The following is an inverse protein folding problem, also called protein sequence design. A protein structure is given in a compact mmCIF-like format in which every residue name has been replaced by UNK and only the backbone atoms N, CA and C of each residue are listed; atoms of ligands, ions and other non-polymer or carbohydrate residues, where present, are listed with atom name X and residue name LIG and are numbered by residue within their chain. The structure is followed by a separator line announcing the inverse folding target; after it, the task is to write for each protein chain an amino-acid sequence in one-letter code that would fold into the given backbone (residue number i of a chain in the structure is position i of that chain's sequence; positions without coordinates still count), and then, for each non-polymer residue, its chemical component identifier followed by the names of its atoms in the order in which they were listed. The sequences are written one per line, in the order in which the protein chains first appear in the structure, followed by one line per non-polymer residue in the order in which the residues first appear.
data_IF_431024440040
#
_entry.id   IF_431024440040
#
_cell.length_a   1.000
_cell.length_b   1.000
_cell.length_c   1.000
_cell.angle_alpha   90.00
_cell.angle_beta   90.00
_cell.angle_gamma   90.00
#
_symmetry.space_group_name_H-M   'P 1'
#
loop_
_entity.id
_entity.type
_entity.pdbx_description
1 polymer ?
#
# COMPACT_ATOMS: atom_id res chain seq x y z
N UNK A 1 2.25 -10.05 -1.49
CA UNK A 1 3.43 -9.87 -0.34
C UNK A 1 4.19 -8.09 0.07
N UNK A 2 3.78 -8.13 1.43
CA UNK A 2 3.77 -6.84 1.91
C UNK A 2 4.90 -7.05 3.02
N UNK A 3 6.19 -6.24 2.97
CA UNK A 3 7.22 -6.39 4.13
C UNK A 3 6.60 -5.51 5.17
N UNK A 4 7.54 -5.87 6.74
CA UNK A 4 7.33 -5.24 7.17
C UNK A 4 8.25 -4.30 7.79
N UNK A 5 7.85 -2.91 8.36
CA UNK A 5 8.36 -1.70 8.02
C UNK A 5 7.93 -1.21 6.91
N UNK A 6 7.08 -1.39 5.87
CA UNK A 6 6.91 -0.75 4.89
C UNK A 6 6.76 0.67 5.14
N UNK A 7 7.49 1.66 3.82
CA UNK A 7 7.13 2.94 3.93
C UNK A 7 5.90 3.59 4.34
N UNK A 8 5.14 3.05 3.30
CA UNK A 8 3.76 2.91 3.66
C UNK A 8 2.82 2.89 4.91
N UNK A 9 3.01 2.43 5.30
CA UNK A 9 3.08 2.14 6.63
C UNK A 9 3.14 3.19 8.10
N UNK A 10 3.91 4.11 7.70
CA UNK A 10 4.16 4.79 8.96
C UNK A 10 3.12 6.15 8.29
N UNK A 11 2.97 6.36 7.59
CA UNK A 11 2.05 7.47 6.76
C UNK A 11 0.90 7.39 5.98
N UNK A 12 -0.32 7.87 6.53
CA UNK A 12 -1.67 8.26 5.92
C UNK A 12 -1.19 8.76 4.58
N UNK A 13 -2.53 8.10 3.49
CA UNK A 13 -2.14 9.58 2.62
C UNK A 13 -2.74 10.84 2.35
N UNK A 14 -3.27 11.32 3.76
CA UNK A 14 -3.33 12.71 4.00
C UNK A 14 -1.80 13.14 4.93
N UNK A 15 -1.23 12.49 5.21
CA UNK A 15 0.03 13.00 5.74
C UNK A 15 1.12 12.89 4.49
N UNK A 16 1.22 12.27 3.37
CA UNK A 16 1.64 12.49 2.82
C UNK A 16 1.61 13.69 1.40
N UNK A 17 0.65 13.53 1.10
CA UNK A 17 -0.71 15.37 0.19
C UNK A 17 -0.07 16.38 1.57
N UNK A 18 -0.12 16.29 2.78
CA UNK A 18 0.16 18.01 3.57
C UNK A 18 1.51 17.65 3.35
N UNK A 19 2.24 16.78 3.24
CA UNK A 19 4.34 17.13 3.08
C UNK A 19 4.43 17.54 1.82
N UNK A 20 3.77 16.99 0.98
CA UNK A 20 4.13 17.38 -0.42
C UNK A 20 3.38 18.65 -0.92
N UNK A 21 2.21 18.84 -0.24
CA UNK A 21 2.24 20.67 -0.65
C UNK A 21 2.93 21.65 0.48
N UNK A 22 3.36 21.39 1.34
CA UNK A 22 4.25 21.88 2.62
C UNK A 22 5.73 22.40 1.30
N UNK A 23 5.69 21.69 0.25
CA UNK A 23 7.31 21.74 -0.45
C UNK A 23 7.22 22.39 -1.39
N UNK A 24 5.33 22.62 -2.19
CA UNK A 24 5.14 23.41 -3.21
C UNK A 24 5.09 24.99 -2.86
N UNK A 25 5.38 25.69 -3.78
CA UNK A 25 5.23 27.35 -3.71
C UNK A 25 3.59 27.26 -3.49
N UNK A 26 3.50 28.43 -3.50
CA UNK A 26 1.80 29.19 -2.42
C UNK A 26 1.37 29.05 -4.59
N UNK A 27 -0.03 28.48 -4.66
CA UNK A 27 -0.48 28.99 -5.94
C UNK A 27 -0.06 27.81 -6.91
N UNK A 28 1.24 26.43 -6.57
CA UNK A 28 1.60 25.54 -7.43
C UNK A 28 0.47 24.84 -8.23
N UNK A 29 0.09 24.75 -9.46
CA UNK A 29 -0.58 23.93 -10.07
C UNK A 29 -0.96 22.41 -9.89
N UNK A 30 0.43 21.90 -9.44
CA UNK A 30 0.53 20.67 -8.76
C UNK A 30 0.26 20.00 -7.84
N UNK A 31 -0.50 21.29 -6.66
CA UNK A 31 -1.42 21.04 -5.90
C UNK A 31 -2.81 20.40 -5.98
N UNK A 32 -3.30 20.70 -7.00
CA UNK A 32 -4.35 19.68 -7.66
C UNK A 32 -4.12 18.28 -7.88
N UNK A 33 -3.26 18.31 -8.29
CA UNK A 33 -2.71 16.67 -8.78
C UNK A 33 -2.20 15.65 -7.61
N UNK A 34 -1.96 16.51 -6.71
CA UNK A 34 -1.60 15.82 -5.83
C UNK A 34 -2.77 15.47 -4.52
N UNK A 35 -3.32 16.49 -4.47
CA UNK A 35 -5.02 15.81 -4.08
C UNK A 35 -5.74 14.84 -5.00
N UNK A 36 -5.52 14.63 -6.06
CA UNK A 36 -5.78 13.70 -6.89
C UNK A 36 -5.47 12.31 -6.82
N UNK A 37 -4.19 11.82 -6.25
CA UNK A 37 -3.47 11.11 -5.84
C UNK A 37 -3.78 10.12 -4.87
N UNK A 38 -3.98 8.91 -4.92
CA UNK A 38 -4.37 8.06 -3.89
C UNK A 38 -2.73 7.08 -3.50
N UNK A 39 -1.98 7.61 -2.51
CA UNK A 39 -0.99 7.11 -1.98
C UNK A 39 -0.72 5.73 -2.26
N UNK A 40 -1.77 4.92 -1.70
CA UNK A 40 -2.00 3.37 -1.47
C UNK A 40 -1.51 2.69 0.34
N UNK A 41 -1.37 4.49 1.20
CA UNK A 41 -1.28 3.97 2.20
C UNK A 41 -1.40 2.58 2.79
N UNK A 42 -0.63 1.83 3.58
CA UNK A 42 -1.58 0.55 4.33
C UNK A 42 -1.49 0.97 5.91
N UNK A 43 -1.89 -0.16 6.60
CA UNK A 43 -2.04 -0.24 8.11
C UNK A 43 -1.67 -1.47 8.86
N UNK A 44 -1.99 -2.05 7.83
CA UNK A 44 -1.63 -3.39 8.94
C UNK A 44 -1.22 -4.45 7.49
N UNK A 45 0.32 -5.02 7.59
CA UNK A 45 0.65 -5.92 6.28
C UNK A 45 0.23 -7.13 6.25
N UNK A 46 -0.73 -7.55 7.48
CA UNK A 46 -1.29 -9.01 7.46
C UNK A 46 -2.58 -8.73 6.95
N UNK A 47 -3.58 -7.45 6.97
CA UNK A 47 -4.95 -7.27 6.90
C UNK A 47 -4.53 -6.95 5.30
N UNK A 48 -3.46 -6.14 4.49
CA UNK A 48 -3.49 -5.80 3.64
C UNK A 48 -2.97 -6.83 2.35
N UNK A 49 -2.56 -7.79 3.26
CA UNK A 49 -2.06 -9.22 2.34
C UNK A 49 -2.97 -9.67 2.05
N UNK A 50 -4.70 -10.00 3.52
CA UNK A 50 -5.69 -11.10 3.03
C UNK A 50 -6.72 -10.18 1.85
N UNK A 51 -6.67 -8.37 1.81
CA UNK A 51 -7.56 -7.77 1.46
C UNK A 51 -7.10 -8.00 -0.17
N UNK A 52 -5.95 -7.96 -0.86
CA UNK A 52 -4.83 -8.20 -2.00
C UNK A 52 -5.41 -9.63 -2.45
N UNK A 53 -5.52 -10.45 -1.59
CA UNK A 53 -5.60 -11.87 -2.32
C UNK A 53 -6.93 -11.80 -2.42
N UNK A 54 -8.02 -11.69 -1.30
CA UNK A 54 -8.95 -11.95 -1.85
C UNK A 54 -9.64 -10.95 -3.37
N UNK A 55 -9.03 -9.54 -3.28
CA UNK A 55 -9.18 -8.81 -4.40
C UNK A 55 -8.66 -9.81 -5.58
N UNK A 56 -7.60 -10.44 -5.93
CA UNK A 56 -7.24 -10.97 -6.91
C UNK A 56 -8.03 -12.74 -7.47
N UNK A 57 -8.53 -12.93 -5.91
CA UNK A 57 -9.12 -14.21 -6.18
C UNK A 57 -10.48 -13.84 -6.64
N UNK A 58 -10.77 -13.01 -6.51
CA UNK A 58 -12.19 -12.17 -6.71
C UNK A 58 -12.86 -11.63 -8.42
N UNK A 59 -11.36 -11.73 -8.35
CA UNK A 59 -11.11 -10.74 -10.10
C UNK A 59 -11.45 -11.99 -11.34
N UNK A 60 -12.19 -11.77 -12.48
CA UNK A 60 -12.44 -12.54 -13.55
C UNK A 60 -10.94 -12.72 -14.32
N UNK A 61 -10.30 -12.25 -13.71
CA UNK A 61 -8.75 -11.94 -15.19
C UNK A 61 -7.70 -12.93 -14.30
N UNK A 62 -7.90 -13.23 -12.77
CA UNK A 62 -7.50 -14.40 -12.43
C UNK A 62 -7.78 -15.90 -11.65
N UNK A 63 -9.01 -16.24 -12.86
CA UNK A 63 -9.72 -17.40 -12.49
C UNK A 63 -8.81 -18.23 -12.73
N UNK A 64 -8.84 -19.94 -12.17
CA UNK A 64 -8.06 -20.55 -12.21
C UNK A 64 -6.48 -20.49 -11.74
N UNK A 65 -6.02 -19.75 -11.42
CA UNK A 65 -4.75 -19.05 -10.63
C UNK A 65 -5.12 -19.65 -9.31
N UNK A 66 -3.70 -20.27 -9.06
CA UNK A 66 -3.51 -19.97 -7.09
C UNK A 66 -2.71 -18.52 -6.79
N UNK A 67 -3.44 -18.25 -5.76
CA UNK A 67 -2.94 -16.96 -5.16
C UNK A 67 -2.46 -17.07 -4.19
N UNK A 68 -1.46 -16.62 -3.30
CA UNK A 68 -0.60 -17.14 -1.86
C UNK A 68 -0.17 -15.29 -1.39
N UNK A 69 -0.74 -15.02 0.13
CA UNK A 69 -0.10 -14.22 0.59
C UNK A 69 0.81 -13.98 1.50
N UNK A 70 1.98 -13.26 1.72
CA UNK A 70 2.91 -13.62 2.72
C UNK A 70 3.47 -12.17 3.08
N UNK A 71 3.54 -12.03 4.75
CA UNK A 71 4.12 -11.06 5.18
C UNK A 71 5.79 -11.56 5.36
N UNK A 72 6.37 -10.46 4.67
CA UNK A 72 8.12 -10.56 5.00
C UNK A 72 8.37 -9.56 6.48
N UNK A 73 9.37 -10.37 7.02
CA UNK A 73 9.83 -10.05 7.84
C UNK A 73 11.31 -9.58 7.75
N UNK A 74 11.49 -7.79 7.60
CA UNK A 74 12.79 -7.40 6.95
C UNK A 74 13.70 -7.15 8.14
N UNK A 75 13.33 -7.82 9.35
CA UNK A 75 14.56 -7.74 10.42
C UNK A 75 15.60 -9.35 10.26
N UNK A 76 14.80 -10.17 9.98
CA UNK A 76 15.11 -12.05 10.06
C UNK A 76 15.18 -12.58 8.51
N UNK A 77 14.69 -11.63 7.48
CA UNK A 77 13.95 -11.95 6.23
C UNK A 77 13.35 -13.45 5.31
N UNK A 78 12.56 -13.57 6.64
CA UNK A 78 11.50 -14.81 6.98
C UNK A 78 10.23 -14.16 6.32
N UNK A 79 9.39 -15.51 5.75
CA UNK A 79 8.04 -15.24 4.96
C UNK A 79 7.16 -16.29 5.70
N UNK A 80 6.27 -15.16 5.77
CA UNK A 80 5.23 -16.02 6.83
C UNK A 80 4.07 -15.68 6.17
N UNK A 81 3.32 -16.81 5.72
CA UNK A 81 1.88 -16.96 4.73
C UNK A 81 1.34 -16.78 5.47
N UNK A 82 0.04 -15.79 5.23
CA UNK A 82 -1.86 -15.31 5.63
C UNK A 82 -2.15 -16.03 4.96
N UNK A 83 -2.53 -15.66 3.36
CA UNK A 83 -3.68 -16.36 2.64
C UNK A 83 -3.44 -16.95 1.42
#
# INVERSE_FOLDING_TARGET
MVEQDCGMYYMSDEEIRQSLRDRLPEGAPEANEIDALSFGAINDPEETVKEDVAFLKASPYFKGMEVYGFVQDTHTGLLKEIA
#
